data_IF_471026062597
#
_entry.id   IF_471026062597
#
_cell.length_a   1.000
_cell.length_b   1.000
_cell.length_c   1.000
_cell.angle_alpha   90.00
_cell.angle_beta   90.00
_cell.angle_gamma   90.00
#
_symmetry.space_group_name_H-M   'P 1'
#
loop_
_entity.id
_entity.type
_entity.pdbx_description
1 polymer ?
#
# COMPACT_ATOMS: atom_id res chain seq x y z
N UNK A 1 28.19 6.10 9.44
CA UNK A 1 26.93 5.93 8.19
C UNK A 1 26.50 6.69 7.71
N UNK A 2 27.35 7.46 6.78
CA UNK A 2 26.68 8.51 6.61
C UNK A 2 26.48 9.10 4.91
N UNK A 3 26.98 8.23 4.15
CA UNK A 3 27.63 8.14 2.64
C UNK A 3 26.43 8.19 1.66
N UNK A 4 25.20 7.18 1.90
CA UNK A 4 24.00 6.96 1.33
C UNK A 4 22.52 8.09 1.00
N UNK A 5 23.01 9.52 1.92
CA UNK A 5 21.31 10.04 2.13
C UNK A 5 21.93 11.27 1.32
N UNK A 6 23.00 11.67 0.71
CA UNK A 6 23.31 12.52 -0.17
C UNK A 6 23.49 12.06 -1.58
N UNK A 7 23.32 10.31 -1.94
CA UNK A 7 22.64 10.07 -3.03
C UNK A 7 21.16 9.87 -3.64
N UNK A 8 20.76 9.77 -2.67
CA UNK A 8 19.29 9.93 -2.63
C UNK A 8 18.45 10.60 -3.02
N UNK A 9 17.62 11.03 -3.73
CA UNK A 9 16.95 12.63 -4.18
C UNK A 9 15.89 12.39 -3.64
N UNK A 10 15.16 11.31 -3.58
CA UNK A 10 13.73 11.02 -3.33
C UNK A 10 13.50 9.24 -2.67
N UNK A 11 12.37 9.21 -2.28
CA UNK A 11 12.12 7.99 -1.63
C UNK A 11 10.74 7.46 -1.82
N UNK A 12 10.10 7.06 -2.47
CA UNK A 12 8.38 6.32 -2.52
C UNK A 12 8.48 5.36 -1.76
N UNK A 13 7.25 5.52 -0.57
CA UNK A 13 7.04 4.23 0.36
C UNK A 13 5.28 4.10 0.56
N UNK A 14 5.28 3.11 -0.22
CA UNK A 14 3.92 2.31 0.38
C UNK A 14 3.76 2.52 1.51
N UNK A 15 2.68 2.65 2.71
CA UNK A 15 1.89 2.46 3.94
C UNK A 15 1.82 4.10 4.98
N UNK A 16 1.22 3.58 5.70
CA UNK A 16 0.50 4.22 6.56
C UNK A 16 -1.02 4.71 5.95
N UNK A 17 -1.74 5.22 7.01
CA UNK A 17 -2.88 5.88 6.69
C UNK A 17 -3.31 7.25 7.31
N UNK A 18 -3.46 8.41 6.54
CA UNK A 18 -3.85 9.96 6.78
C UNK A 18 -4.89 9.90 7.02
N UNK A 19 -5.23 9.73 8.45
CA UNK A 19 -7.00 10.03 8.76
C UNK A 19 -7.38 11.63 8.05
N UNK A 20 -8.21 11.35 7.35
CA UNK A 20 -9.48 12.49 7.15
C UNK A 20 -10.01 13.29 8.35
N UNK A 21 -9.51 14.73 8.01
CA UNK A 21 -9.99 15.13 9.45
C UNK A 21 -11.78 15.26 10.04
N UNK A 22 -12.24 14.62 9.01
CA UNK A 22 -13.81 14.03 9.58
C UNK A 22 -13.80 13.21 10.52
N UNK A 23 -14.62 13.28 12.35
CA UNK A 23 -14.38 12.87 12.94
C UNK A 23 -15.84 11.46 13.18
N UNK A 24 -16.49 11.83 11.78
CA UNK A 24 -17.36 10.82 11.46
C UNK A 24 -16.80 10.01 10.39
N UNK A 25 -15.46 10.24 9.94
CA UNK A 25 -15.13 9.09 8.89
C UNK A 25 -14.30 7.60 9.19
N UNK A 26 -15.39 6.79 9.64
CA UNK A 26 -14.93 5.55 10.68
C UNK A 26 -13.77 5.11 9.22
N UNK A 27 -13.97 5.73 8.00
CA UNK A 27 -13.69 4.72 6.73
C UNK A 27 -11.66 3.74 6.72
N UNK A 28 -10.89 4.83 7.48
CA UNK A 28 -9.61 4.48 6.90
C UNK A 28 -8.67 4.00 8.38
N UNK A 29 -9.42 3.02 8.97
CA UNK A 29 -8.90 2.02 9.79
C UNK A 29 -7.99 1.32 9.49
N UNK A 30 -6.44 1.17 10.02
CA UNK A 30 -5.11 0.43 9.76
C UNK A 30 -5.76 -1.08 8.77
N UNK A 31 -4.94 -1.50 8.33
CA UNK A 31 -5.11 -3.00 7.86
C UNK A 31 -4.58 -3.84 8.06
N UNK A 32 -4.45 -3.99 9.18
CA UNK A 32 -3.79 -5.33 9.83
C UNK A 32 -5.06 -6.23 10.62
N UNK A 33 -5.06 -7.20 9.64
CA UNK A 33 -5.58 -8.35 10.67
C UNK A 33 -6.17 -9.16 11.64
N UNK A 34 -5.44 -8.51 12.51
CA UNK A 34 -5.33 -8.49 14.21
C UNK A 34 -6.02 -7.50 14.99
N UNK A 35 -6.87 -8.13 15.56
CA UNK A 35 -7.53 -7.19 16.69
C UNK A 35 -6.55 -6.48 18.02
N UNK A 36 -5.77 -6.35 17.48
CA UNK A 36 -3.94 -5.54 18.09
C UNK A 36 -4.77 -4.61 17.80
N UNK A 37 -4.74 -3.84 17.09
CA UNK A 37 -4.49 -2.08 16.53
C UNK A 37 -4.96 -1.85 15.41
N UNK A 38 -6.14 -1.58 15.12
CA UNK A 38 -7.07 -1.20 14.14
C UNK A 38 -6.45 0.41 13.65
N UNK A 39 -5.82 1.01 13.90
CA UNK A 39 -4.63 1.92 13.26
C UNK A 39 -3.56 1.97 12.90
N UNK A 40 -3.27 0.16 12.64
CA UNK A 40 -2.14 0.31 11.99
C UNK A 40 -1.85 0.01 10.40
N UNK A 41 -1.39 0.41 10.13
CA UNK A 41 -0.99 0.11 8.44
C UNK A 41 -0.01 -0.95 8.58
N UNK A 42 -0.02 -2.37 7.88
CA UNK A 42 0.60 -3.08 7.86
C UNK A 42 2.07 -3.25 7.67
N UNK A 43 2.82 -2.46 6.47
CA UNK A 43 4.02 -1.68 5.92
C UNK A 43 4.87 -1.35 7.46
N UNK A 44 4.06 0.14 8.22
CA UNK A 44 4.93 0.50 9.28
C UNK A 44 4.96 -1.02 10.44
N UNK A 45 3.20 -1.45 10.29
CA UNK A 45 3.41 -2.30 11.89
C UNK A 45 4.47 -3.81 11.12
N UNK A 46 4.99 -3.84 10.38
CA UNK A 46 6.19 -4.96 10.65
C UNK A 46 7.56 -4.60 10.70
N UNK A 47 7.66 -3.44 11.10
CA UNK A 47 8.53 -2.94 11.53
C UNK A 47 8.84 -1.47 11.96
N UNK A 48 8.15 -1.13 12.96
CA UNK A 48 8.05 0.24 13.47
C UNK A 48 8.78 1.25 13.93
N UNK A 49 10.11 0.04 14.18
CA UNK A 49 11.48 1.21 14.50
C UNK A 49 12.33 1.57 13.29
N UNK A 50 12.49 0.88 12.22
CA UNK A 50 12.59 1.06 11.24
C UNK A 50 11.67 2.53 10.15
N UNK A 51 10.99 2.22 10.20
CA UNK A 51 10.15 3.31 9.85
C UNK A 51 10.04 4.52 10.65
N UNK A 52 10.43 4.43 12.20
CA UNK A 52 10.66 5.67 12.25
C UNK A 52 12.20 5.91 12.35
N UNK A 53 13.13 5.42 12.09
CA UNK A 53 14.43 5.85 11.28
C UNK A 53 14.21 6.61 9.91
N UNK A 54 13.47 5.69 8.92
CA UNK A 54 13.66 6.13 7.55
C UNK A 54 12.64 7.64 7.47
N UNK A 55 11.77 7.63 8.08
CA UNK A 55 10.81 8.84 8.48
C UNK A 55 11.44 10.31 9.32
N UNK A 56 11.96 10.10 10.04
CA UNK A 56 13.27 10.90 10.40
C UNK A 56 14.48 11.46 9.59
N UNK A 57 14.39 10.23 8.34
CA UNK A 57 16.18 11.10 7.88
C UNK A 57 15.91 11.83 7.26
N UNK A 58 16.80 12.77 6.92
CA UNK A 58 17.10 13.63 6.32
C UNK A 58 16.28 14.00 4.40
N UNK A 59 15.92 12.56 4.45
CA UNK A 59 15.47 12.22 2.87
C UNK A 59 14.40 12.63 2.74
N UNK A 60 13.93 13.35 1.39
CA UNK A 60 12.69 13.45 0.85
C UNK A 60 12.05 12.18 0.77
N UNK A 61 10.89 12.28 1.43
CA UNK A 61 9.56 10.79 1.29
C UNK A 61 8.36 11.22 0.89
N UNK A 62 7.99 10.30 0.06
CA UNK A 62 6.48 10.31 -0.77
C UNK A 62 5.83 9.29 -0.51
N UNK A 63 4.54 9.33 0.67
CA UNK A 63 4.31 8.61 1.12
C UNK A 63 2.70 8.35 0.32
N UNK A 64 2.55 7.11 0.07
CA UNK A 64 1.44 6.41 -0.70
C UNK A 64 0.69 5.62 0.45
N UNK A 65 -0.04 6.23 1.20
CA UNK A 65 -0.83 5.93 2.22
C UNK A 65 -1.79 4.58 1.62
N UNK A 66 -3.07 4.12 2.69
CA UNK A 66 -4.05 3.43 2.20
C UNK A 66 -5.34 4.44 1.81
N UNK A 67 -5.41 5.87 1.87
CA UNK A 67 -6.22 6.44 1.57
C UNK A 67 -6.20 6.89 0.02
N UNK A 68 -4.93 6.85 -0.49
CA UNK A 68 -4.92 7.19 -1.73
C UNK A 68 -5.18 5.83 -2.49
N UNK A 69 -4.68 5.02 -2.45
CA UNK A 69 -5.30 4.04 -2.70
C UNK A 69 -6.82 2.95 -2.81
N UNK A 70 -7.29 3.93 -2.03
CA UNK A 70 -8.77 3.77 -1.68
C UNK A 70 -9.64 4.43 -2.62
N UNK A 71 -9.03 5.47 -3.43
CA UNK A 71 -9.41 6.41 -4.46
C UNK A 71 -9.41 5.50 -5.77
N UNK A 72 -8.88 4.03 -6.26
CA UNK A 72 -8.47 3.67 -7.18
C UNK A 72 -9.01 2.22 -6.89
N UNK A 73 -10.23 1.81 -6.99
CA UNK A 73 -10.06 0.49 -6.33
C UNK A 73 -10.56 -0.07 -7.86
N UNK A 74 -9.61 -2.07 -7.26
CA UNK A 74 -10.09 -2.81 -8.12
C UNK A 74 -11.22 -3.28 -8.58
N UNK A 75 -11.67 -2.95 -9.99
CA UNK A 75 -13.35 -2.99 -10.07
C UNK A 75 -13.42 -4.16 -11.07
N UNK A 76 -14.72 -4.93 -11.48
CA UNK A 76 -14.61 -6.41 -11.90
C UNK A 76 -14.48 -5.90 -13.78
N UNK A 77 -15.03 -4.43 -14.13
CA UNK A 77 -14.53 -4.47 -15.52
C UNK A 77 -13.41 -4.10 -15.49
N UNK A 78 -12.45 -3.65 -14.64
CA UNK A 78 -10.96 -3.71 -15.05
C UNK A 78 -10.18 -4.88 -14.90
N UNK A 79 -10.57 -6.26 -13.88
CA UNK A 79 -10.50 -7.18 -14.04
C UNK A 79 -10.61 -7.88 -15.44
N UNK A 80 -11.75 -7.48 -15.90
CA UNK A 80 -12.33 -8.35 -16.91
C UNK A 80 -11.77 -7.69 -18.40
N UNK A 81 -11.20 -6.50 -18.43
CA UNK A 81 -10.44 -5.78 -19.41
C UNK A 81 -9.21 -6.49 -19.50
N UNK A 82 -8.52 -6.62 -18.09
CA UNK A 82 -7.17 -7.23 -17.63
C UNK A 82 -7.09 -8.79 -18.46
N UNK A 83 -8.42 -9.60 -17.96
CA UNK A 83 -8.40 -11.01 -18.63
C UNK A 83 -8.70 -11.02 -20.43
N UNK A 84 -9.00 -9.90 -20.79
CA UNK A 84 -9.04 -9.63 -22.53
C UNK A 84 -8.05 -8.79 -23.01
N UNK A 85 -7.05 -8.53 -22.53
CA UNK A 85 -5.62 -7.87 -22.67
C UNK A 85 -4.91 -8.84 -22.50
N UNK A 86 -4.97 -10.52 -22.44
CA UNK A 86 -3.69 -10.87 -22.44
C UNK A 86 -2.78 -11.44 -23.56
N UNK A 87 -1.49 -11.52 -23.67
CA UNK A 87 -0.57 -11.63 -24.71
C UNK A 87 0.29 -11.76 -24.49
N UNK A 88 1.78 -11.48 -23.21
CA UNK A 88 2.50 -12.21 -22.44
C UNK A 88 2.39 -12.83 -20.88
N UNK A 89 3.29 -13.60 -20.74
CA UNK A 89 3.45 -14.85 -20.20
C UNK A 89 3.63 -14.19 -18.65
N UNK A 90 4.09 -12.54 -18.42
CA UNK A 90 3.90 -11.81 -17.21
C UNK A 90 2.25 -11.18 -16.89
N UNK A 91 1.92 -10.67 -18.02
CA UNK A 91 0.42 -10.23 -17.89
C UNK A 91 -0.37 -11.57 -17.70
N UNK A 92 -0.05 -12.61 -17.93
CA UNK A 92 -0.72 -14.31 -17.64
C UNK A 92 -0.62 -14.36 -15.62
N UNK A 93 0.81 -14.37 -15.54
CA UNK A 93 1.36 -14.55 -14.34
C UNK A 93 0.48 -13.66 -13.36
N UNK A 94 0.34 -11.89 -13.73
CA UNK A 94 -0.07 -11.23 -12.80
C UNK A 94 -1.09 -11.66 -12.36
N UNK A 95 -2.25 -11.38 -13.50
CA UNK A 95 -3.80 -11.97 -13.66
C UNK A 95 -4.33 -12.84 -12.92
N UNK A 96 -3.50 -14.31 -13.12
CA UNK A 96 -3.66 -15.63 -12.35
C UNK A 96 -3.27 -15.23 -10.41
N UNK A 97 -2.54 -14.31 -10.33
CA UNK A 97 -2.01 -13.77 -8.91
C UNK A 97 -2.67 -12.96 -8.10
N UNK A 98 -3.52 -11.76 -9.16
CA UNK A 98 -4.69 -11.24 -9.02
C UNK A 98 -6.15 -11.49 -8.26
N UNK A 99 -6.30 -13.09 -9.53
CA UNK A 99 -7.78 -13.10 -9.56
C UNK A 99 -7.61 -14.49 -8.38
N UNK A 100 -6.56 -15.06 -8.22
CA UNK A 100 -6.75 -16.41 -7.02
C UNK A 100 -6.65 -15.52 -5.42
N UNK A 101 -6.33 -14.72 -5.11
CA UNK A 101 -6.33 -13.65 -4.46
C UNK A 101 -7.77 -13.37 -4.11
N UNK A 102 -8.50 -12.66 -5.18
CA UNK A 102 -9.94 -12.33 -4.92
C UNK A 102 -11.20 -13.14 -4.81
N UNK A 103 -11.20 -14.64 -4.96
CA UNK A 103 -11.76 -15.74 -4.76
C UNK A 103 -11.39 -16.07 -2.85
N UNK A 104 -10.31 -15.90 -2.76
CA UNK A 104 -10.02 -16.34 -1.23
C UNK A 104 -10.88 -15.37 0.22
N UNK A 105 -11.12 -14.17 -0.37
CA UNK A 105 -11.54 -13.18 0.37
C UNK A 105 -13.16 -12.87 0.23
N UNK A 106 -13.68 -13.97 -0.45
CA UNK A 106 -15.56 -14.09 -0.75
C UNK A 106 -15.82 -15.26 -0.10
#
# INVERSE_FOLDING_TARGET
>A
MNNTKNNVEDMHVMGGGLRSNNPNDCGYLGNLFTDYNIYDEFNIFGDPFIAYQVLHSCITITIVPLDATNTIPLTKEFLKAFEESQGTYEVECCFRSLNTKLFEFC
#
